data_IF_892944261769
#
_entry.id   IF_892944261769
#
_cell.length_a   1.000
_cell.length_b   1.000
_cell.length_c   1.000
_cell.angle_alpha   90.00
_cell.angle_beta   90.00
_cell.angle_gamma   90.00
#
_symmetry.space_group_name_H-M   'P 1'
#
loop_
_entity.id
_entity.type
_entity.pdbx_description
1 polymer ?
#
# COMPACT_ATOMS: atom_id res chain seq x y z
N UNK A 1 -1.12 -9.63 -18.20
CA UNK A 1 -0.37 -8.62 -17.72
C UNK A 1 0.52 -9.83 -16.64
N UNK A 2 1.90 -9.45 -16.80
CA UNK A 2 2.80 -10.52 -15.08
C UNK A 2 2.38 -9.28 -14.47
N UNK A 3 2.28 -9.08 -13.12
CA UNK A 3 1.78 -8.86 -12.06
C UNK A 3 2.81 -9.04 -10.60
N UNK A 4 3.77 -8.43 -10.17
CA UNK A 4 4.19 -8.79 -8.82
C UNK A 4 3.53 -7.74 -7.37
N UNK A 5 3.18 -8.55 -6.37
CA UNK A 5 2.36 -7.78 -5.64
C UNK A 5 3.18 -8.25 -4.24
N UNK A 6 3.50 -7.03 -3.66
CA UNK A 6 3.91 -7.25 -2.32
C UNK A 6 2.38 -6.82 -0.92
N UNK A 7 2.53 -7.68 -0.17
CA UNK A 7 1.62 -7.30 0.50
C UNK A 7 0.08 -8.30 0.63
N UNK A 8 0.52 -9.28 -0.83
CA UNK A 8 -0.49 -10.47 -0.77
C UNK A 8 -1.03 -10.87 0.21
N UNK A 9 -0.74 -11.43 1.22
CA UNK A 9 -1.09 -12.15 2.30
C UNK A 9 -1.94 -11.17 3.16
N UNK A 10 -1.74 -9.82 3.00
CA UNK A 10 -2.75 -9.13 4.01
C UNK A 10 -4.03 -8.50 3.07
N UNK A 11 -4.68 -7.20 3.97
CA UNK A 11 -6.15 -6.82 3.39
C UNK A 11 -6.26 -6.41 1.80
N UNK A 12 -5.21 -5.39 1.75
CA UNK A 12 -5.34 -4.81 0.58
C UNK A 12 -4.67 -5.64 -0.69
N UNK A 13 -3.52 -6.27 -0.64
CA UNK A 13 -2.96 -7.05 -1.46
C UNK A 13 -3.46 -8.33 -1.96
N UNK A 14 -4.08 -9.01 -0.94
CA UNK A 14 -4.46 -9.83 -1.44
C UNK A 14 -6.24 -9.61 -1.44
N UNK A 15 -6.88 -8.54 -1.32
CA UNK A 15 -7.90 -8.53 -2.44
C UNK A 15 -7.93 -7.62 -3.71
N UNK A 16 -6.42 -7.07 -4.09
CA UNK A 16 -5.96 -6.77 -5.56
C UNK A 16 -5.51 -8.11 -5.96
N UNK A 17 -4.90 -8.61 -5.71
CA UNK A 17 -4.58 -9.73 -6.02
C UNK A 17 -5.84 -11.17 -6.79
N UNK A 18 -6.47 -11.19 -6.35
CA UNK A 18 -8.32 -11.84 -6.14
C UNK A 18 -8.56 -11.21 -7.50
N UNK A 19 -8.84 -10.10 -7.20
CA UNK A 19 -9.71 -9.64 -8.39
C UNK A 19 -8.71 -9.47 -9.73
N UNK A 20 -7.42 -9.16 -9.98
CA UNK A 20 -6.45 -9.25 -10.76
C UNK A 20 -6.36 -10.64 -11.24
N UNK A 21 -6.05 -11.63 -10.82
CA UNK A 21 -5.93 -13.20 -11.37
C UNK A 21 -7.45 -13.67 -11.56
N UNK A 22 -8.50 -13.41 -11.01
CA UNK A 22 -9.69 -13.60 -11.67
C UNK A 22 -10.18 -12.36 -13.03
N UNK A 23 -9.31 -11.51 -13.28
CA UNK A 23 -9.02 -10.88 -14.97
C UNK A 23 -8.33 -11.54 -15.42
N UNK A 24 -8.01 -12.96 -15.43
CA UNK A 24 -6.81 -13.25 -16.34
C UNK A 24 -5.39 -13.39 -15.86
N UNK A 25 -4.93 -12.28 -15.29
CA UNK A 25 -3.61 -11.50 -15.01
C UNK A 25 -2.90 -12.87 -14.09
N UNK A 26 -1.63 -12.92 -14.37
CA UNK A 26 -0.50 -13.66 -14.03
C UNK A 26 -0.05 -13.19 -12.51
N UNK A 27 -0.26 -13.82 -11.37
CA UNK A 27 0.20 -12.38 -10.13
C UNK A 27 0.96 -13.50 -9.52
N UNK A 28 2.40 -12.89 -9.34
CA UNK A 28 2.86 -13.29 -8.45
C UNK A 28 3.63 -12.41 -7.14
N UNK A 29 3.59 -13.02 -5.74
CA UNK A 29 3.50 -12.38 -5.07
C UNK A 29 4.73 -12.35 -4.04
N UNK A 30 5.14 -11.91 -3.21
CA UNK A 30 6.09 -11.86 -1.82
C UNK A 30 5.14 -12.41 -0.97
N UNK A 31 6.56 -13.31 -0.76
CA UNK A 31 5.81 -14.26 0.58
C UNK A 31 7.52 -14.15 1.47
N UNK A 32 6.96 -14.38 2.85
CA UNK A 32 8.05 -14.40 4.26
C UNK A 32 8.02 -15.40 4.68
N UNK A 33 6.73 -16.19 4.80
CA UNK A 33 6.27 -17.79 5.60
C UNK A 33 5.63 -18.57 4.55
N UNK A 34 5.75 -20.16 4.97
CA UNK A 34 4.56 -20.65 4.55
C UNK A 34 2.95 -20.35 4.91
N UNK A 35 2.98 -19.72 6.01
CA UNK A 35 1.33 -19.35 6.09
C UNK A 35 0.64 -17.82 4.80
N UNK A 36 2.15 -17.43 4.86
CA UNK A 36 1.60 -16.37 3.85
C UNK A 36 1.76 -16.81 2.29
N UNK A 37 2.52 -18.24 2.04
CA UNK A 37 2.29 -18.75 0.93
C UNK A 37 0.62 -19.06 1.04
N UNK A 38 0.33 -19.84 1.86
CA UNK A 38 -1.35 -20.09 1.64
C UNK A 38 -2.62 -19.18 1.44
N UNK A 39 -2.01 -18.33 2.04
CA UNK A 39 -3.13 -17.10 1.88
C UNK A 39 -2.85 -16.43 0.20
N UNK A 40 -1.80 -16.34 -0.30
CA UNK A 40 -1.02 -15.79 -1.62
C UNK A 40 -1.87 -16.97 -2.83
N UNK A 41 -1.60 -18.16 -2.69
CA UNK A 41 -2.26 -19.04 -3.04
C UNK A 41 -3.87 -19.28 -3.12
N UNK A 42 -4.02 -18.92 -2.27
CA UNK A 42 -6.24 -18.99 -2.25
C UNK A 42 -6.46 -17.42 -2.83
N UNK A 43 -5.81 -16.49 -2.87
CA UNK A 43 -5.64 -15.77 -3.71
C UNK A 43 -5.59 -15.55 -5.18
N UNK A 44 -5.27 -16.68 -5.71
CA UNK A 44 -4.98 -17.11 -7.00
C UNK A 44 -3.51 -16.42 -7.89
N UNK A 45 -2.32 -16.41 -6.72
CA UNK A 45 -1.02 -16.00 -6.97
C UNK A 45 -0.18 -16.75 -7.06
N UNK A 46 0.73 -16.66 -7.41
CA UNK A 46 2.06 -17.97 -7.08
C UNK A 46 3.08 -17.21 -5.71
N UNK A 47 3.17 -17.50 -5.06
CA UNK A 47 4.19 -16.73 -4.11
C UNK A 47 5.76 -17.00 -4.26
N UNK A 48 6.09 -15.76 -4.08
CA UNK A 48 8.02 -15.89 -3.90
C UNK A 48 8.50 -15.46 -3.15
N UNK A 49 9.18 -16.13 -2.43
CA UNK A 49 10.06 -16.40 -1.35
C UNK A 49 11.40 -15.11 -1.10
N UNK A 50 10.59 -14.08 -0.75
CA UNK A 50 11.13 -12.88 -0.60
C UNK A 50 10.82 -12.12 0.26
N UNK A 51 11.58 -10.60 1.09
CA UNK A 51 10.85 -9.69 1.68
C UNK A 51 11.58 -8.35 1.34
N UNK A 52 10.91 -7.63 2.29
CA UNK A 52 11.41 -5.51 1.93
C UNK A 52 12.84 -5.80 2.09
N UNK A 53 13.69 -6.66 3.11
CA UNK A 53 14.87 -6.66 3.61
C UNK A 53 15.76 -7.37 1.78
N UNK A 54 15.43 -7.93 1.48
CA UNK A 54 16.24 -8.91 0.57
C UNK A 54 15.80 -8.98 -0.64
N UNK A 55 14.89 -8.52 -1.08
CA UNK A 55 14.40 -8.33 -2.59
C UNK A 55 14.97 -8.04 -3.25
N UNK A 56 15.39 -8.44 -4.79
CA UNK A 56 16.35 -8.43 -5.34
C UNK A 56 15.83 -8.62 -7.36
N UNK A 57 16.19 -7.74 -8.23
CA UNK A 57 15.46 -7.97 -9.69
C UNK A 57 15.15 -9.43 -9.87
N UNK A 58 15.52 -10.63 -9.65
CA UNK A 58 15.72 -11.66 -9.63
C UNK A 58 14.12 -12.62 -9.16
N UNK A 59 14.37 -12.06 -8.21
CA UNK A 59 12.71 -12.29 -7.62
C UNK A 59 11.46 -11.52 -8.50
N UNK A 60 11.88 -10.69 -8.45
CA UNK A 60 10.85 -10.05 -9.55
C UNK A 60 10.43 -9.96 -11.07
N UNK A 61 11.46 -11.18 -11.67
CA UNK A 61 11.70 -11.31 -13.07
C UNK A 61 10.69 -11.66 -13.91
N UNK A 62 10.53 -10.89 -14.68
CA UNK A 62 9.29 -10.96 -16.12
C UNK A 62 7.83 -10.08 -15.35
N UNK A 63 8.04 -9.51 -14.63
CA UNK A 63 7.12 -8.65 -14.22
C UNK A 63 7.04 -7.73 -14.92
N UNK A 64 5.56 -7.12 -15.26
CA UNK A 64 5.50 -6.00 -16.40
C UNK A 64 5.00 -4.63 -15.46
N UNK A 65 4.38 -4.91 -14.36
CA UNK A 65 3.93 -4.04 -13.70
C UNK A 65 3.71 -4.50 -11.99
N UNK A 66 4.65 -3.69 -10.70
CA UNK A 66 4.59 -3.82 -9.65
C UNK A 66 3.54 -3.21 -8.79
N UNK A 67 3.01 -3.83 -7.83
CA UNK A 67 1.70 -3.22 -7.55
C UNK A 67 2.69 -3.27 -5.52
N UNK A 68 2.88 -2.51 -5.05
CA UNK A 68 2.86 -2.18 -3.79
C UNK A 68 2.21 -1.95 -2.57
N UNK A 69 2.04 -2.83 -1.78
CA UNK A 69 1.28 -2.90 -0.92
C UNK A 69 1.43 -2.93 0.78
N UNK A 70 2.93 -3.26 0.45
CA UNK A 70 3.41 -3.95 1.62
C UNK A 70 3.88 -2.63 2.40
N UNK A 71 3.63 -2.79 3.94
CA UNK A 71 3.96 -1.51 4.64
C UNK A 71 4.03 -2.14 6.39
N UNK A 72 4.93 -1.22 6.59
CA UNK A 72 4.58 -1.24 8.40
C UNK A 72 3.48 -0.40 8.86
N UNK A 73 2.28 -0.72 9.43
CA UNK A 73 1.27 0.07 9.26
C UNK A 73 1.07 -0.29 11.17
N UNK A 74 1.80 -0.43 11.88
CA UNK A 74 1.42 -0.82 13.36
C UNK A 74 1.44 0.46 13.90
N UNK A 75 0.45 0.83 15.11
CA UNK A 75 0.71 2.27 15.94
C UNK A 75 1.68 2.09 16.85
N UNK A 76 2.34 1.07 17.31
CA UNK A 76 3.12 1.02 18.05
C UNK A 76 4.16 -0.54 17.94
N UNK A 77 5.66 -0.06 17.86
CA UNK A 77 6.80 -1.21 17.18
C UNK A 77 8.45 -0.41 17.73
N UNK A 78 9.30 -1.17 17.07
CA UNK A 78 10.98 -1.11 16.85
C UNK A 78 10.76 0.62 16.69
N UNK A 79 11.51 1.64 16.96
CA UNK A 79 11.68 3.03 16.41
C UNK A 79 11.96 2.80 15.05
N UNK A 80 12.65 1.93 14.59
CA UNK A 80 13.49 1.65 13.08
C UNK A 80 12.76 0.81 12.19
N UNK A 81 11.24 0.42 12.64
CA UNK A 81 10.83 -0.53 11.65
C UNK A 81 10.04 0.30 10.60
N UNK A 82 9.92 1.20 11.37
CA UNK A 82 9.33 2.03 10.17
C UNK A 82 10.08 2.75 9.41
N UNK A 83 11.06 3.09 8.93
CA UNK A 83 12.28 3.55 8.86
C UNK A 83 12.35 2.90 7.45
N UNK A 84 12.88 1.19 7.98
CA UNK A 84 13.04 -0.11 7.13
C UNK A 84 12.29 -0.60 6.19
N UNK A 85 10.77 -0.78 7.03
CA UNK A 85 9.95 -1.30 6.30
C UNK A 85 9.57 -0.56 5.08
N UNK A 86 8.99 0.74 5.35
CA UNK A 86 8.41 2.05 4.36
C UNK A 86 8.71 2.31 3.97
N UNK A 87 10.40 2.78 3.88
CA UNK A 87 11.45 4.03 3.52
C UNK A 87 11.95 3.02 2.35
N UNK A 88 13.19 2.34 3.42
CA UNK A 88 13.93 1.31 2.74
C UNK A 88 13.72 0.22 2.04
N UNK A 89 12.00 -0.38 2.73
CA UNK A 89 11.86 -1.37 1.54
C UNK A 89 11.03 -0.67 0.53
N UNK A 90 10.34 0.16 0.30
CA UNK A 90 9.73 0.72 -0.79
C UNK A 90 10.98 0.94 -1.52
N UNK A 91 11.90 1.76 -1.34
CA UNK A 91 13.14 1.97 -2.21
C UNK A 91 13.96 0.16 -2.70
N UNK A 92 14.10 -0.47 -1.83
CA UNK A 92 14.56 -1.93 -2.41
C UNK A 92 13.49 -2.00 -3.61
N UNK A 93 12.60 -2.10 -3.16
CA UNK A 93 11.35 -2.83 -3.98
C UNK A 93 11.02 -2.06 -5.25
N UNK A 94 11.32 -0.65 -5.61
CA UNK A 94 11.93 0.03 -6.92
C UNK A 94 12.89 -0.04 -7.28
N UNK A 95 14.45 -0.14 -6.86
CA UNK A 95 15.10 -0.47 -7.63
C UNK A 95 15.24 -1.76 -8.07
N UNK A 96 14.26 -3.16 -7.38
CA UNK A 96 14.18 -4.15 -7.96
C UNK A 96 13.65 -5.03 -9.27
N UNK A 97 12.26 -3.45 -9.17
CA UNK A 97 11.39 -3.47 -10.46
C UNK A 97 12.06 -3.27 -11.34
N UNK A 98 12.68 -1.97 -10.79
CA UNK A 98 13.62 -1.42 -12.78
C UNK A 98 14.38 -2.05 -13.10
N UNK A 99 15.45 -2.69 -12.25
CA UNK A 99 16.41 -4.23 -12.83
C UNK A 99 15.93 -4.75 -13.31
N UNK A 100 14.38 -5.31 -13.00
CA UNK A 100 14.10 -6.30 -13.85
C UNK A 100 13.18 -6.17 -14.88
N UNK A 101 13.22 -4.88 -15.04
CA UNK A 101 12.18 -4.48 -16.24
C UNK A 101 10.81 -4.25 -16.31
N UNK A 102 10.47 -3.71 -15.18
CA UNK A 102 9.20 -3.50 -14.99
C UNK A 102 8.56 -2.22 -15.65
N UNK A 103 7.66 -2.12 -16.32
CA UNK A 103 7.26 -0.30 -16.68
C UNK A 103 6.25 0.22 -16.12
N UNK A 104 5.92 -0.24 -14.82
CA UNK A 104 4.81 0.99 -14.47
C UNK A 104 5.06 -0.10 -12.65
N UNK A 105 5.36 0.87 -12.06
CA UNK A 105 4.85 0.56 -10.09
C UNK A 105 3.74 1.72 -9.46
N UNK A 106 3.24 0.90 -8.67
CA UNK A 106 1.79 1.51 -8.86
C UNK A 106 2.16 1.28 -6.53
N UNK A 107 1.83 2.15 -6.39
CA UNK A 107 2.21 2.84 -4.87
C UNK A 107 1.00 2.40 -3.85
N UNK A 108 0.87 1.85 -2.74
CA UNK A 108 -0.39 1.95 -1.73
C UNK A 108 0.05 2.85 -1.24
N UNK A 109 -0.12 4.48 -1.20
CA UNK A 109 0.24 5.28 -0.42
C UNK A 109 -0.75 5.54 0.66
N UNK A 110 -1.17 6.62 1.27
CA UNK A 110 -2.27 6.93 2.39
C UNK A 110 -2.39 8.69 2.55
N UNK A 111 -3.38 8.64 2.43
CA UNK A 111 -3.67 10.30 2.98
C UNK A 111 -2.51 10.61 4.05
N UNK A 112 -2.12 9.32 4.91
CA UNK A 112 -1.51 10.10 6.40
C UNK A 112 -0.08 10.71 5.96
N UNK A 113 0.53 10.21 4.96
CA UNK A 113 1.34 11.34 4.41
C UNK A 113 1.11 12.87 4.33
N UNK A 114 0.05 13.70 4.25
CA UNK A 114 -0.08 14.75 4.84
C UNK A 114 -0.50 15.05 5.82
N UNK A 115 -0.46 14.21 6.70
CA UNK A 115 -0.60 14.92 8.33
C UNK A 115 0.92 15.12 9.46
N UNK A 116 0.53 16.69 9.44
CA UNK A 116 1.01 17.05 10.84
C UNK A 116 0.45 16.86 11.98
N UNK A 117 -0.85 17.08 12.03
CA UNK A 117 -1.68 17.43 13.08
C UNK A 117 -2.60 18.62 12.64
N UNK A 118 -2.38 18.70 11.68
CA UNK A 118 -3.56 19.92 11.19
C UNK A 118 -5.04 19.35 10.61
N UNK A 119 -6.05 20.04 10.48
CA UNK A 119 -7.19 19.26 9.73
C UNK A 119 -6.73 19.44 8.27
N UNK A 120 -7.01 18.30 7.50
CA UNK A 120 -7.17 18.16 6.22
C UNK A 120 -8.42 18.47 5.93
N UNK A 121 -8.72 19.13 5.12
CA UNK A 121 -10.33 19.74 4.94
C UNK A 121 -10.25 20.27 2.83
N UNK A 122 -10.64 19.62 2.43
CA UNK A 122 -11.02 19.95 0.61
C UNK A 122 -9.34 19.99 -0.25
N UNK A 123 -8.33 18.88 0.83
CA UNK A 123 -6.93 18.87 0.12
C UNK A 123 -6.95 17.88 -0.82
N UNK A 124 -6.23 18.41 -2.26
CA UNK A 124 -5.95 17.09 -3.54
C UNK A 124 -4.76 16.75 -3.33
N UNK A 125 -4.24 16.17 -4.48
CA UNK A 125 -2.92 15.80 -4.48
C UNK A 125 -1.91 16.59 -4.68
N UNK A 126 -2.01 18.11 -5.06
CA UNK A 126 -1.04 18.94 -4.83
C UNK A 126 -0.53 19.59 -3.31
N UNK A 127 -1.40 18.70 -2.24
CA UNK A 127 -0.79 18.91 -1.06
C UNK A 127 0.12 18.54 -0.49
N UNK A 128 1.13 19.25 0.59
CA UNK A 128 2.90 18.64 0.24
C UNK A 128 2.69 17.99 1.13
N UNK A 129 3.29 16.66 1.19
CA UNK A 129 4.00 15.34 1.70
C UNK A 129 4.47 15.80 3.00
N UNK A 130 4.28 15.38 4.35
CA UNK A 130 4.48 15.62 6.08
C UNK A 130 5.88 14.98 6.35
N UNK A 131 7.32 15.28 5.59
CA UNK A 131 8.25 14.74 6.13
C UNK A 131 8.89 15.15 7.37
N UNK A 132 8.27 16.33 7.92
CA UNK A 132 8.82 16.77 9.02
C UNK A 132 7.35 16.57 10.40
N UNK A 133 6.69 15.33 10.20
CA UNK A 133 5.53 14.74 10.54
C UNK A 133 5.57 14.16 11.81
N UNK A 134 5.46 14.45 13.18
CA UNK A 134 5.98 13.98 14.84
C UNK A 134 5.48 12.60 15.03
N UNK A 135 4.53 12.33 13.83
CA UNK A 135 3.52 10.83 13.99
C UNK A 135 5.16 9.78 12.74
N UNK A 136 5.57 8.93 13.21
CA UNK A 136 6.59 8.19 12.58
C UNK A 136 5.75 7.68 11.56
N UNK A 137 4.67 6.98 11.36
CA UNK A 137 3.75 6.23 10.62
C UNK A 137 3.46 7.34 9.17
N UNK A 138 3.27 8.57 9.36
CA UNK A 138 2.97 9.96 8.82
C UNK A 138 4.03 10.50 8.06
N UNK A 139 5.20 10.53 8.21
CA UNK A 139 6.69 10.92 8.25
C UNK A 139 6.93 9.70 6.99
N UNK A 140 7.36 8.58 7.70
CA UNK A 140 7.69 7.49 7.02
C UNK A 140 7.01 7.02 5.59
N UNK A 141 5.61 7.15 5.67
CA UNK A 141 4.96 6.93 4.60
C UNK A 141 4.53 8.43 3.40
N UNK A 142 5.44 9.72 4.15
CA UNK A 142 5.63 10.71 3.10
C UNK A 142 7.00 10.59 2.28
N UNK A 143 7.84 10.17 3.33
CA UNK A 143 9.21 9.51 2.59
C UNK A 143 9.14 9.06 1.67
N UNK A 144 8.25 7.32 1.76
CA UNK A 144 8.00 6.90 0.75
C UNK A 144 7.52 6.85 -0.43
N UNK A 145 6.72 7.80 -0.29
CA UNK A 145 6.21 7.97 -1.72
C UNK A 145 6.98 9.34 -2.30
N UNK A 146 7.71 10.00 -1.36
CA UNK A 146 8.87 10.78 -2.47
C UNK A 146 9.77 9.64 -2.78
N UNK A 147 10.12 8.66 -2.61
CA UNK A 147 11.06 8.00 -3.27
C UNK A 147 10.03 7.22 -4.95
N UNK A 148 9.26 7.11 -4.37
CA UNK A 148 8.22 6.42 -5.52
C UNK A 148 7.95 7.83 -6.60
N UNK A 149 8.25 9.09 -6.36
CA UNK A 149 8.01 10.22 -7.54
C UNK A 149 9.44 10.35 -7.67
N UNK A 150 10.42 10.42 -7.16
CA UNK A 150 11.65 10.59 -7.53
C UNK A 150 11.91 9.54 -8.43
N UNK A 151 11.56 8.39 -8.52
CA UNK A 151 11.88 7.20 -9.41
C UNK A 151 11.01 7.45 -10.75
N UNK A 152 10.32 7.96 -10.80
CA UNK A 152 9.85 8.00 -12.18
C UNK A 152 10.55 8.61 -13.22
N UNK A 153 10.38 7.62 -14.36
CA UNK A 153 10.93 8.57 -15.44
C UNK A 153 10.90 7.73 -17.00
N UNK A 154 11.27 7.98 -17.96
CA UNK A 154 10.97 7.22 -19.28
C UNK A 154 10.91 5.99 -19.14
N UNK A 155 10.09 4.75 -19.43
CA UNK A 155 10.12 3.40 -19.52
C UNK A 155 9.96 2.83 -17.91
N UNK A 156 9.97 3.68 -16.79
CA UNK A 156 9.19 3.25 -15.55
C UNK A 156 8.62 4.01 -14.79
N UNK A 157 7.01 4.12 -15.01
CA UNK A 157 5.94 5.15 -14.89
C UNK A 157 5.39 4.73 -13.17
N UNK A 158 5.81 5.61 -12.59
CA UNK A 158 5.18 5.41 -11.09
C UNK A 158 3.70 6.04 -11.22
N UNK A 159 3.23 4.90 -10.16
CA UNK A 159 1.42 6.14 -9.59
C UNK A 159 1.56 5.70 -8.42
N UNK A 160 0.78 6.95 -7.38
CA UNK A 160 0.73 6.49 -6.20
C UNK A 160 -1.05 6.79 -5.85
N UNK A 161 -1.79 5.44 -5.02
CA UNK A 161 -3.21 5.72 -4.66
C UNK A 161 -2.79 5.90 -2.58
N UNK A 162 -3.73 7.23 -2.66
CA UNK A 162 -3.90 7.59 -1.33
C UNK A 162 -5.22 7.27 -0.36
N UNK A 163 -5.31 5.93 -0.33
CA UNK A 163 -6.71 5.93 0.63
C UNK A 163 -6.64 6.36 2.07
N UNK A 164 -7.62 6.14 2.42
CA UNK A 164 -8.05 6.74 4.06
C UNK A 164 -9.06 5.90 4.72
N UNK A 165 -8.43 5.07 5.73
CA UNK A 165 -9.47 4.17 6.18
C UNK A 165 -9.79 2.73 5.60
N UNK A 166 -9.24 2.18 5.19
CA UNK A 166 -9.78 0.76 4.43
C UNK A 166 -10.77 0.09 5.14
N UNK A 167 -11.62 -0.35 4.54
CA UNK A 167 -12.57 -1.07 5.01
C UNK A 167 -13.37 -2.40 4.40
N UNK A 168 -13.91 -2.96 4.58
CA UNK A 168 -14.94 -3.99 3.84
C UNK A 168 -14.45 -5.59 4.10
N UNK A 169 -15.08 -6.27 3.45
CA UNK A 169 -14.87 -8.02 3.12
C UNK A 169 -13.62 -8.16 3.64
N UNK A 170 -13.40 -8.92 4.56
CA UNK A 170 -11.88 -9.32 4.61
C UNK A 170 -10.73 -8.08 5.61
N UNK A 171 -11.25 -6.78 5.91
CA UNK A 171 -10.87 -6.13 7.07
C UNK A 171 -10.88 -6.93 8.77
N UNK A 172 -9.47 -7.18 9.24
CA UNK A 172 -9.45 -7.28 10.32
C UNK A 172 -8.13 -6.21 11.07
N UNK A 173 -8.76 -4.69 10.64
CA UNK A 173 -8.23 -3.72 11.83
C UNK A 173 -9.38 -2.98 12.13
N UNK A 174 -9.75 -2.12 11.09
CA UNK A 174 -11.00 -0.99 11.34
C UNK A 174 -12.05 -1.45 12.01
N UNK A 175 -12.75 -2.28 11.14
CA UNK A 175 -14.28 -2.87 11.14
C UNK A 175 -14.02 -3.35 12.88
N UNK A 176 -13.27 -4.50 12.88
CA UNK A 176 -13.24 -5.21 14.18
C UNK A 176 -13.12 -4.51 15.32
N UNK A 177 -11.81 -3.50 15.64
CA UNK A 177 -11.93 -2.43 16.24
C UNK A 177 -13.13 -1.31 16.64
N UNK A 178 -13.67 -1.18 15.93
CA UNK A 178 -14.90 -0.35 15.67
C UNK A 178 -16.20 -1.03 16.58
N UNK A 179 -15.93 -2.34 16.11
CA UNK A 179 -17.12 -3.28 16.72
C UNK A 179 -16.76 -3.57 18.39
N UNK A 180 -15.18 -3.63 18.53
CA UNK A 180 -15.03 -3.86 19.89
C UNK A 180 -14.84 -2.63 20.89
N UNK A 181 -14.80 -1.58 20.34
CA UNK A 181 -15.06 -0.09 21.02
C UNK A 181 -16.36 0.09 21.32
N UNK A 182 -17.13 -0.39 20.45
CA UNK A 182 -18.75 0.07 20.65
C UNK A 182 -19.15 -1.05 21.60
N UNK A 183 -18.89 -2.41 21.49
CA UNK A 183 -19.57 -3.46 22.37
C UNK A 183 -18.87 -3.58 23.87
N UNK A 184 -17.65 -2.75 24.04
CA UNK A 184 -17.21 -2.31 25.51
C UNK A 184 -17.56 -0.90 25.84
N UNK A 185 -18.74 -0.39 25.35
CA UNK A 185 -19.19 0.78 25.86
C UNK A 185 -17.66 1.95 25.79
N UNK A 186 -16.82 1.20 25.03
CA UNK A 186 -15.25 2.27 24.78
C UNK A 186 -15.91 3.38 24.05
N UNK A 187 -16.58 3.30 22.90
CA UNK A 187 -17.07 4.32 21.75
C UNK A 187 -16.70 5.89 22.36
N UNK A 188 -15.63 6.69 21.99
CA UNK A 188 -16.22 8.23 22.07
C UNK A 188 -16.11 8.81 20.75
N UNK A 189 -17.25 9.66 20.98
CA UNK A 189 -17.94 10.26 19.60
C UNK A 189 -16.80 11.85 19.86
N UNK A 190 -15.47 12.14 18.74
CA UNK A 190 -14.51 12.82 18.43
C UNK A 190 -15.36 14.34 18.38
N UNK A 191 -15.29 15.30 19.03
CA UNK A 191 -15.86 16.74 18.94
C UNK A 191 -17.53 16.79 18.85
N UNK A 192 -17.92 15.71 19.93
CA UNK A 192 -19.45 15.57 20.18
C UNK A 192 -19.85 14.92 18.86
N UNK A 193 -19.42 14.20 17.97
CA UNK A 193 -19.66 13.72 16.37
C UNK A 193 -19.69 13.83 15.55
N UNK A 194 -19.42 15.87 15.18
CA UNK A 194 -19.34 16.50 14.50
C UNK A 194 -17.74 16.34 13.42
N UNK A 195 -16.71 15.41 13.90
CA UNK A 195 -15.61 14.91 13.37
C UNK A 195 -16.02 14.11 12.61
N UNK A 196 -15.56 14.88 10.87
CA UNK A 196 -15.74 14.49 9.61
C UNK A 196 -14.59 13.81 9.12
N UNK A 197 -14.57 12.24 8.90
CA UNK A 197 -13.67 11.97 8.29
C UNK A 197 -13.69 10.90 6.82
N UNK A 198 -13.07 10.84 5.92
CA UNK A 198 -13.36 9.93 4.68
C UNK A 198 -12.88 8.54 4.92
N UNK A 199 -13.44 7.68 4.19
CA UNK A 199 -13.07 6.20 4.74
C UNK A 199 -13.01 5.69 2.78
N UNK A 200 -12.60 4.49 2.35
CA UNK A 200 -12.51 4.03 1.37
C UNK A 200 -12.66 2.64 1.60
N UNK A 201 -13.78 1.99 0.76
CA UNK A 201 -14.35 1.07 0.46
C UNK A 201 -13.37 -0.05 -0.21
N UNK A 202 -12.96 -0.78 -0.12
CA UNK A 202 -11.86 -2.34 -0.55
C UNK A 202 -12.06 -2.29 -1.83
N UNK A 203 -13.45 -2.70 -2.18
CA UNK A 203 -13.80 -2.80 -3.79
C UNK A 203 -13.50 -1.30 -4.57
N UNK A 204 -13.56 0.06 -4.18
CA UNK A 204 -13.19 0.87 -4.48
C UNK A 204 -11.44 1.19 -5.15
N UNK A 205 -11.06 0.94 -3.77
CA UNK A 205 -9.35 0.43 -4.05
C UNK A 205 -9.13 -0.46 -5.09
N UNK A 206 -9.64 -1.45 -4.96
CA UNK A 206 -9.42 -2.04 -5.57
C UNK A 206 -9.61 -2.26 -7.13
N UNK A 207 -10.95 -1.55 -7.72
CA UNK A 207 -11.01 -0.69 -8.62
C UNK A 207 -9.89 0.18 -9.35
N UNK A 208 -9.64 1.01 -8.14
CA UNK A 208 -8.36 2.23 -8.36
C UNK A 208 -7.18 1.32 -9.17
N UNK A 209 -6.89 0.56 -8.35
CA UNK A 209 -5.58 0.00 -8.84
C UNK A 209 -5.77 -1.11 -10.00
N UNK A 210 -6.83 -1.52 -10.17
CA UNK A 210 -6.96 -2.27 -11.86
C UNK A 210 -6.99 -1.17 -12.96
N UNK A 211 -7.71 -0.16 -12.08
CA UNK A 211 -7.41 1.19 -13.23
C UNK A 211 -5.94 1.89 -13.99
N UNK A 212 -4.78 1.89 -12.60
CA UNK A 212 -4.15 2.63 -13.10
C UNK A 212 -3.10 1.34 -13.32
N UNK A 213 -3.42 -0.32 -13.51
CA UNK A 213 -2.65 -0.81 -14.35
C UNK A 213 -2.17 -0.24 -16.19
N UNK A 214 -3.14 0.47 -16.39
CA UNK A 214 -3.24 0.87 -17.75
C UNK A 214 -3.50 2.54 -17.96
N UNK A 215 -3.60 3.22 -16.58
CA UNK A 215 -4.23 4.44 -16.43
C UNK A 215 -3.60 5.43 -15.68
N UNK A 216 -3.67 6.69 -15.56
CA UNK A 216 -3.20 7.49 -14.60
C UNK A 216 -2.35 8.51 -15.13
N UNK A 217 -1.60 9.36 -14.50
CA UNK A 217 -0.61 10.49 -14.99
C UNK A 217 0.57 9.89 -14.13
N UNK A 218 1.51 9.51 -14.90
CA UNK A 218 2.55 9.06 -14.37
C UNK A 218 3.36 10.31 -13.40
N UNK A 219 4.14 9.64 -12.53
CA UNK A 219 4.66 10.47 -11.45
C UNK A 219 3.37 11.33 -10.62
N UNK A 220 2.34 10.97 -10.37
CA UNK A 220 0.75 11.33 -9.71
C UNK A 220 0.59 10.83 -8.49
N UNK A 221 -0.05 11.14 -7.43
CA UNK A 221 -0.93 11.00 -6.60
C UNK A 221 -1.94 10.44 -7.14
#
# INVERSE_FOLDING_TARGET
MNIFVTGASGFVGGAAARRLAAAGHRIRAMSRSSSSDQKIRVSGAEPVRCDLDTVIAADVRGAEIVIHCAAFVEQWGPPDAWDRINVQGTRRMLGAAQQAGARRFIHIGTEAALVRGQHLRGVDETAPLAFDSPYPYCRTKALAEQAVHDENCEGFETIVLRPRLIWGPGDQTILPLIQKMAASGGWRWIDHGRAVTSTTHIENLVGAIDLALTSGRSGEA
#
